data_IF_986785368197
#
_entry.id   IF_986785368197
#
_cell.length_a   1.000
_cell.length_b   1.000
_cell.length_c   1.000
_cell.angle_alpha   90.00
_cell.angle_beta   90.00
_cell.angle_gamma   90.00
#
_symmetry.space_group_name_H-M   'P 1'
#
loop_
_entity.id
_entity.type
_entity.pdbx_description
1 polymer ?
#
# COMPACT_ATOMS: atom_id res chain seq x y z
N UNK A 1 17.96 42.92 -40.52
CA UNK A 1 18.54 42.03 -40.26
C UNK A 1 18.60 41.93 -38.19
N UNK A 2 18.86 43.48 -37.60
CA UNK A 2 18.69 42.95 -36.13
C UNK A 2 17.84 42.57 -34.99
N UNK A 3 16.50 43.21 -35.68
CA UNK A 3 15.60 42.93 -34.91
C UNK A 3 14.91 41.33 -35.23
N UNK A 4 15.24 40.87 -35.84
CA UNK A 4 14.14 39.54 -36.35
C UNK A 4 15.29 38.82 -35.55
N UNK A 5 16.64 38.74 -35.36
CA UNK A 5 17.48 37.98 -34.28
C UNK A 5 17.09 37.96 -32.70
N UNK A 6 16.15 39.44 -32.36
CA UNK A 6 16.43 39.72 -30.76
C UNK A 6 14.85 38.97 -30.66
N UNK A 7 13.83 38.83 -31.87
CA UNK A 7 12.58 37.99 -31.35
C UNK A 7 12.62 36.66 -31.55
N UNK A 8 13.74 36.14 -32.37
CA UNK A 8 14.09 34.73 -32.15
C UNK A 8 14.89 34.36 -30.41
N UNK A 9 15.41 35.15 -30.33
CA UNK A 9 16.23 35.12 -28.80
C UNK A 9 15.05 35.15 -27.87
N UNK A 10 14.70 36.02 -27.87
CA UNK A 10 13.16 36.24 -26.71
C UNK A 10 12.38 34.65 -27.06
N UNK A 11 12.13 34.26 -27.65
CA UNK A 11 11.48 33.26 -28.01
C UNK A 11 11.64 31.56 -27.83
N UNK A 12 13.25 31.72 -28.29
CA UNK A 12 14.36 30.51 -27.60
C UNK A 12 14.56 30.47 -25.78
N UNK A 13 14.55 31.83 -25.07
CA UNK A 13 14.47 32.63 -24.09
C UNK A 13 13.49 31.62 -23.12
N UNK A 14 11.73 31.77 -23.44
CA UNK A 14 10.38 31.84 -23.38
C UNK A 14 10.43 30.37 -23.21
N UNK A 15 11.12 29.21 -24.21
CA UNK A 15 10.55 28.28 -24.29
C UNK A 15 11.48 27.46 -23.10
N UNK A 16 12.86 28.13 -23.22
CA UNK A 16 13.44 27.39 -22.17
C UNK A 16 13.15 27.49 -20.55
N UNK A 17 12.66 28.22 -20.59
CA UNK A 17 12.26 28.80 -19.35
C UNK A 17 10.92 27.78 -19.15
N UNK A 18 9.69 28.00 -19.84
CA UNK A 18 8.86 26.97 -19.74
C UNK A 18 9.14 25.60 -19.16
N UNK A 19 10.17 25.02 -20.18
CA UNK A 19 10.68 23.67 -20.37
C UNK A 19 11.33 23.46 -18.57
N UNK A 20 12.16 24.21 -18.26
CA UNK A 20 12.68 24.77 -16.43
C UNK A 20 11.40 24.05 -16.10
N UNK A 21 9.88 25.20 -15.80
CA UNK A 21 9.02 25.56 -14.83
C UNK A 21 8.45 23.86 -14.89
N UNK A 22 8.62 23.35 -16.40
CA UNK A 22 7.83 22.07 -16.75
C UNK A 22 8.87 20.54 -15.77
N UNK A 23 10.26 21.01 -15.69
CA UNK A 23 10.46 19.99 -14.67
C UNK A 23 10.71 20.37 -13.28
N UNK A 24 10.58 21.32 -12.99
CA UNK A 24 10.57 21.63 -11.31
C UNK A 24 9.28 21.39 -11.32
N UNK A 25 8.23 21.47 -11.77
CA UNK A 25 6.81 20.77 -11.27
C UNK A 25 6.55 19.09 -11.89
N UNK A 26 7.56 18.88 -12.47
CA UNK A 26 7.72 16.97 -12.47
C UNK A 26 8.61 16.53 -11.71
N UNK A 27 9.59 17.08 -11.01
CA UNK A 27 10.39 16.68 -9.82
C UNK A 27 9.71 17.27 -8.49
N UNK A 28 8.65 17.68 -8.35
CA UNK A 28 7.95 17.80 -7.16
C UNK A 28 7.34 16.58 -6.97
N UNK A 29 7.93 15.34 -6.59
CA UNK A 29 7.56 14.40 -5.41
C UNK A 29 6.93 14.99 -4.23
N UNK A 30 5.21 14.22 -4.64
CA UNK A 30 4.66 14.67 -3.75
C UNK A 30 4.99 14.32 -1.98
N UNK A 31 5.85 14.80 -1.06
CA UNK A 31 6.53 14.54 0.11
C UNK A 31 5.08 15.21 1.08
N UNK A 32 4.21 14.17 0.87
CA UNK A 32 3.08 14.01 1.40
C UNK A 32 3.29 13.60 2.81
N UNK A 33 3.45 14.82 3.69
CA UNK A 33 4.28 14.90 5.28
C UNK A 33 2.66 14.53 5.99
N UNK A 34 1.91 13.36 5.67
CA UNK A 34 0.90 13.01 5.88
C UNK A 34 1.64 11.92 7.49
N UNK A 35 1.68 12.41 8.56
CA UNK A 35 1.63 11.59 9.71
C UNK A 35 1.61 10.21 9.32
N UNK A 36 2.75 9.24 8.37
CA UNK A 36 2.81 7.90 8.82
C UNK A 36 2.63 7.18 9.56
N UNK A 37 1.45 6.76 9.93
CA UNK A 37 1.62 5.96 11.30
C UNK A 37 2.54 4.81 11.51
N UNK A 38 2.80 5.35 12.68
CA UNK A 38 4.04 4.65 13.28
C UNK A 38 4.11 3.46 13.96
N UNK A 39 3.07 2.95 13.90
CA UNK A 39 2.52 1.57 14.52
C UNK A 39 1.78 0.53 14.02
N UNK A 40 1.76 -0.58 13.15
CA UNK A 40 0.88 -1.13 12.55
C UNK A 40 0.11 -1.89 13.24
N UNK A 41 0.71 -2.18 14.15
CA UNK A 41 -0.50 -2.87 15.23
C UNK A 41 -1.56 -2.10 15.51
N UNK A 42 -1.57 -0.77 15.91
CA UNK A 42 -2.44 0.07 16.09
C UNK A 42 -3.11 0.31 15.26
N UNK A 43 -3.06 0.43 13.86
CA UNK A 43 -3.71 0.40 12.51
C UNK A 43 -4.82 -1.17 12.71
N UNK A 44 -3.93 -2.21 12.63
CA UNK A 44 -4.50 -3.29 12.36
C UNK A 44 -5.93 -3.67 13.60
N UNK A 45 -5.48 -3.51 14.65
CA UNK A 45 -6.25 -3.43 15.87
C UNK A 45 -7.57 -2.67 16.09
N UNK A 46 -7.29 -1.50 15.24
CA UNK A 46 -8.52 0.03 15.37
C UNK A 46 -9.00 -0.40 13.85
N UNK A 47 -9.03 -1.12 13.19
CA UNK A 47 -9.58 -1.57 11.89
C UNK A 47 -10.61 -3.09 12.19
N UNK A 48 -9.88 -4.11 13.04
CA UNK A 48 -10.45 -4.83 13.72
C UNK A 48 -11.51 -4.45 14.68
N UNK A 49 -11.52 -3.46 15.17
CA UNK A 49 -12.51 -3.07 16.27
C UNK A 49 -13.50 -2.13 15.53
N UNK A 50 -13.07 -1.53 14.64
CA UNK A 50 -14.18 -0.64 13.89
C UNK A 50 -14.91 -1.42 13.09
N UNK A 51 -14.80 -2.76 12.91
CA UNK A 51 -15.11 -3.58 11.92
C UNK A 51 -15.73 -5.17 12.74
N UNK A 52 -15.97 -5.00 13.47
CA UNK A 52 -15.82 -6.24 14.89
C UNK A 52 -17.29 -6.94 14.69
N UNK A 53 -18.49 -6.45 13.95
CA UNK A 53 -19.44 -6.76 14.11
C UNK A 53 -19.83 -8.01 12.86
N UNK A 54 -19.03 -7.43 12.01
CA UNK A 54 -19.11 -8.15 10.43
C UNK A 54 -18.11 -8.80 9.96
N UNK A 55 -16.85 -8.90 11.30
CA UNK A 55 -15.72 -9.53 10.70
C UNK A 55 -15.41 -11.41 11.66
N UNK A 56 -15.34 -11.99 11.31
CA UNK A 56 -15.18 -13.90 12.29
C UNK A 56 -14.53 -12.99 13.34
N UNK A 57 -14.15 -14.01 14.05
CA UNK A 57 -13.04 -14.17 14.93
C UNK A 57 -11.93 -14.27 14.41
N UNK A 58 -10.89 -13.50 15.05
CA UNK A 58 -9.90 -12.87 14.47
C UNK A 58 -8.88 -13.32 15.45
N UNK A 59 -7.56 -13.75 14.98
CA UNK A 59 -6.43 -13.44 15.23
C UNK A 59 -5.55 -12.42 14.94
N UNK A 60 -4.70 -11.74 15.65
CA UNK A 60 -3.64 -10.72 15.11
C UNK A 60 -2.00 -11.26 15.73
N UNK A 61 -1.36 -11.16 14.17
CA UNK A 61 -0.14 -11.85 14.53
C UNK A 61 0.84 -11.15 14.05
N UNK A 62 2.48 -11.14 14.57
CA UNK A 62 3.48 -10.82 14.05
C UNK A 62 4.12 -11.53 12.88
N UNK A 63 4.26 -11.77 12.07
CA UNK A 63 4.67 -12.57 10.43
C UNK A 63 6.71 -12.42 11.20
N UNK A 64 6.80 -13.54 11.18
CA UNK A 64 8.50 -13.72 11.32
C UNK A 64 9.21 -13.54 9.42
N UNK A 65 9.92 -11.98 9.40
CA UNK A 65 10.39 -12.05 8.42
C UNK A 65 11.60 -13.05 7.49
N UNK A 66 11.92 -13.11 8.73
CA UNK A 66 12.95 -14.13 8.26
C UNK A 66 12.92 -15.87 7.83
N UNK A 67 10.95 -16.07 7.93
CA UNK A 67 10.54 -16.88 7.51
C UNK A 67 10.00 -16.41 6.27
N UNK A 68 10.53 -17.15 5.37
CA UNK A 68 10.33 -16.31 3.62
C UNK A 68 9.31 -17.14 3.20
N UNK A 69 8.50 -18.86 3.76
CA UNK A 69 7.61 -19.13 3.35
C UNK A 69 6.16 -18.80 4.05
N UNK A 70 6.41 -18.06 5.73
CA UNK A 70 5.46 -17.45 6.21
C UNK A 70 5.12 -16.23 5.44
N UNK A 71 6.06 -15.04 5.48
CA UNK A 71 5.94 -14.03 4.50
C UNK A 71 5.15 -14.59 3.31
N UNK A 72 5.70 -15.38 2.44
CA UNK A 72 4.87 -15.13 1.21
C UNK A 72 3.19 -15.92 1.29
N UNK A 73 3.24 -16.74 2.33
CA UNK A 73 1.99 -17.44 2.15
C UNK A 73 0.55 -16.15 2.50
N UNK A 74 1.50 -15.05 3.46
CA UNK A 74 0.49 -13.68 3.85
C UNK A 74 0.42 -12.81 2.97
N UNK A 75 1.48 -12.48 2.31
CA UNK A 75 1.48 -11.58 1.61
C UNK A 75 2.13 -11.58 -0.13
N UNK A 76 2.53 -12.96 -0.17
CA UNK A 76 2.97 -13.11 -1.60
C UNK A 76 4.32 -12.56 -2.37
N UNK A 77 5.11 -12.17 -0.93
CA UNK A 77 6.20 -11.46 -1.27
C UNK A 77 7.19 -12.84 -1.62
N UNK A 78 7.90 -12.83 -2.43
CA UNK A 78 9.21 -13.72 -2.22
C UNK A 78 10.13 -13.74 -1.67
N UNK A 79 10.72 -12.47 -1.40
CA UNK A 79 11.81 -12.03 -0.16
C UNK A 79 11.57 -10.87 0.60
N UNK A 80 12.33 -11.25 1.37
CA UNK A 80 12.16 -9.93 2.48
C UNK A 80 12.66 -8.47 2.04
N UNK A 81 13.17 -8.57 1.15
CA UNK A 81 14.16 -7.25 0.85
C UNK A 81 13.53 -5.74 1.02
N UNK A 82 13.61 -5.05 1.54
CA UNK A 82 13.34 -3.57 1.86
C UNK A 82 11.87 -3.91 3.18
N UNK A 83 11.55 -4.82 3.65
CA UNK A 83 10.47 -5.17 4.70
C UNK A 83 11.37 -5.21 5.75
N UNK A 84 10.23 -3.71 6.81
CA UNK A 84 10.96 -3.83 7.92
C UNK A 84 10.01 -5.00 9.69
N UNK A 85 8.67 -4.72 9.28
CA UNK A 85 7.84 -5.67 9.75
C UNK A 85 6.70 -6.01 9.23
N UNK A 86 5.96 -7.09 9.45
CA UNK A 86 4.63 -7.82 9.23
C UNK A 86 3.58 -8.22 10.22
N UNK A 87 2.04 -7.65 10.09
CA UNK A 87 1.09 -8.12 10.89
C UNK A 87 0.48 -8.36 10.12
N UNK A 88 -0.37 -9.07 10.67
CA UNK A 88 -1.59 -9.66 10.02
C UNK A 88 -2.81 -10.49 10.90
N UNK A 89 -3.98 -10.01 10.10
CA UNK A 89 -4.93 -10.68 11.03
C UNK A 89 -6.04 -11.56 10.41
N UNK A 90 -5.79 -12.80 11.35
CA UNK A 90 -6.12 -13.93 9.71
C UNK A 90 -8.05 -14.77 11.01
N UNK A 91 -8.51 -15.32 10.27
CA UNK A 91 -9.69 -16.25 11.09
C UNK A 91 -9.04 -17.41 12.01
N UNK A 92 -9.76 -17.45 13.23
CA UNK A 92 -9.15 -18.35 14.13
C UNK A 92 -9.63 -19.75 13.34
N UNK A 93 -10.63 -20.11 12.18
CA UNK A 93 -11.05 -20.76 11.85
C UNK A 93 -10.94 -20.70 10.07
N UNK A 94 -10.68 -21.42 9.75
CA UNK A 94 -9.97 -21.96 8.05
C UNK A 94 -10.96 -21.61 6.66
N UNK A 95 -12.34 -21.70 7.35
CA UNK A 95 -13.89 -21.56 6.71
C UNK A 95 -14.20 -20.78 6.11
N UNK A 96 -13.81 -19.71 7.08
CA UNK A 96 -14.00 -17.86 6.39
C UNK A 96 -12.69 -17.07 5.63
N UNK A 97 -12.89 -16.75 4.52
CA UNK A 97 -11.71 -15.88 3.38
C UNK A 97 -12.28 -14.80 3.70
N UNK A 98 -11.22 -14.50 4.85
CA UNK A 98 -10.38 -13.33 5.29
C UNK A 98 -8.92 -13.14 5.66
N UNK A 99 -9.02 -12.37 5.42
CA UNK A 99 -7.03 -11.65 5.79
C UNK A 99 -6.24 -10.50 5.42
N UNK A 100 -6.16 -9.76 6.35
CA UNK A 100 -5.48 -8.13 6.40
C UNK A 100 -4.00 -8.54 6.40
N UNK A 101 -3.06 -7.98 5.66
CA UNK A 101 -1.61 -7.47 5.89
C UNK A 101 -1.29 -6.25 5.78
N UNK A 102 -0.78 -5.75 6.80
CA UNK A 102 0.28 -4.57 7.22
C UNK A 102 1.59 -4.49 6.97
N UNK A 103 2.10 -3.92 6.09
CA UNK A 103 3.86 -4.23 5.71
C UNK A 103 4.36 -2.75 5.77
N UNK A 104 5.29 -3.02 6.50
CA UNK A 104 5.72 -2.00 6.92
C UNK A 104 7.11 -1.66 5.88
N UNK A 105 7.48 -1.30 4.99
CA UNK A 105 9.03 -1.11 4.14
C UNK A 105 9.82 0.08 4.56
N UNK A 106 10.79 -0.60 4.24
CA UNK A 106 12.04 0.82 4.71
C UNK A 106 12.23 2.05 4.20
N UNK A 107 12.05 3.00 4.24
CA UNK A 107 12.01 4.72 3.61
C UNK A 107 12.83 4.55 2.27
N UNK A 108 14.11 3.60 2.37
CA UNK A 108 14.69 3.32 1.05
C UNK A 108 13.82 2.41 -0.09
N UNK A 109 12.76 1.93 0.66
CA UNK A 109 12.46 0.73 -0.27
C UNK A 109 11.74 1.31 -1.72
N UNK A 110 11.58 0.63 -2.59
CA UNK A 110 10.55 0.42 -3.39
C UNK A 110 8.81 0.27 -3.49
N UNK A 111 8.00 1.12 -2.61
CA UNK A 111 6.81 0.88 -2.38
C UNK A 111 5.65 0.04 -3.53
N UNK A 112 6.24 0.82 -4.58
CA UNK A 112 4.99 0.60 -5.88
C UNK A 112 5.74 -1.05 -6.01
N UNK A 113 7.29 -1.50 -6.44
CA UNK A 113 7.57 -2.76 -6.91
C UNK A 113 6.74 -3.55 -5.65
N UNK A 114 7.09 -3.46 -4.40
CA UNK A 114 6.59 -4.46 -3.38
C UNK A 114 5.23 -4.42 -3.31
N UNK A 115 4.17 -3.07 -3.76
CA UNK A 115 3.01 -3.37 -4.02
C UNK A 115 2.73 -4.64 -5.29
N UNK A 116 3.24 -4.19 -5.96
CA UNK A 116 3.01 -5.01 -7.51
C UNK A 116 3.22 -6.31 -7.52
N UNK A 117 4.34 -6.95 -6.50
CA UNK A 117 5.18 -7.87 -6.56
C UNK A 117 3.48 -9.08 -5.44
N UNK A 118 3.15 -8.42 -4.72
CA UNK A 118 1.86 -8.87 -3.97
C UNK A 118 1.06 -8.71 -4.40
N UNK A 119 0.58 -8.14 -5.21
CA UNK A 119 -0.58 -7.79 -6.44
C UNK A 119 -0.44 -9.46 -7.09
N UNK A 120 0.91 -9.49 -7.69
CA UNK A 120 0.82 -10.52 -8.92
C UNK A 120 1.08 -11.99 -8.06
N UNK A 121 1.42 -12.20 -6.87
CA UNK A 121 1.47 -13.42 -5.95
C UNK A 121 0.52 -13.96 -5.35
N UNK A 122 -0.12 -13.05 -4.62
CA UNK A 122 -1.16 -13.13 -3.37
C UNK A 122 -2.39 -14.22 -4.03
N UNK A 123 -2.76 -15.18 -3.22
CA UNK A 123 -3.13 -16.81 -3.61
C UNK A 123 -4.32 -16.01 -2.80
N UNK A 124 -5.86 -15.74 -3.49
CA UNK A 124 -7.12 -15.33 -3.06
C UNK A 124 -7.36 -16.74 -2.36
N UNK A 125 -7.22 -17.95 -2.95
CA UNK A 125 -7.79 -19.32 -2.86
C UNK A 125 -6.86 -19.80 -1.61
N UNK A 126 -6.15 -19.56 -0.91
CA UNK A 126 -5.25 -20.10 0.36
C UNK A 126 -6.28 -20.41 1.41
N UNK A 127 -7.58 -20.86 1.49
CA UNK A 127 -8.14 -21.46 2.21
C UNK A 127 -8.70 -22.73 1.87
N UNK A 128 -9.38 -23.45 3.14
CA UNK A 128 -9.84 -24.74 2.54
C UNK A 128 -11.40 -24.61 1.91
N UNK A 129 -11.45 -24.83 0.98
CA UNK A 129 -13.19 -24.85 0.64
C UNK A 129 -13.74 -23.37 0.50
N UNK A 130 -13.14 -22.51 0.82
CA UNK A 130 -13.34 -21.22 -0.02
C UNK A 130 -12.42 -20.31 -0.12
N UNK A 131 -12.80 -19.55 -1.13
CA UNK A 131 -11.77 -17.98 -1.63
C UNK A 131 -12.27 -16.62 -1.22
N UNK A 132 -11.52 -15.86 -1.24
CA UNK A 132 -11.88 -14.53 -1.05
C UNK A 132 -12.19 -13.92 -2.93
N UNK A 133 -13.24 -13.14 -2.49
CA UNK A 133 -13.96 -12.58 -3.81
C UNK A 133 -12.78 -11.44 -3.89
N UNK A 134 -12.48 -10.47 -3.23
CA UNK A 134 -11.91 -9.54 -3.63
C UNK A 134 -10.96 -9.20 -2.93
N UNK A 135 -9.95 -7.99 -3.88
CA UNK A 135 -8.64 -7.62 -2.88
C UNK A 135 -8.24 -6.36 -3.43
N UNK A 136 -8.03 -5.88 -2.24
CA UNK A 136 -7.84 -4.56 -2.42
C UNK A 136 -6.03 -4.41 -1.86
N UNK A 137 -5.37 -3.80 -2.71
CA UNK A 137 -3.58 -3.25 -1.99
C UNK A 137 -3.40 -1.95 -2.02
N UNK A 138 -2.83 -1.29 -1.48
CA UNK A 138 -2.56 0.69 -1.48
C UNK A 138 -1.66 0.41 -0.03
N UNK A 139 -1.02 1.85 -0.25
CA UNK A 139 0.10 2.27 0.65
C UNK A 139 -0.54 3.61 1.45
N UNK A 140 -0.17 3.78 2.42
CA UNK A 140 0.25 5.46 2.92
C UNK A 140 1.87 5.75 3.29
N UNK A 141 2.34 6.21 2.73
CA UNK A 141 3.92 6.37 3.18
C UNK A 141 4.53 5.04 2.64
N UNK A 142 5.11 4.47 3.81
CA UNK A 142 6.20 3.41 3.88
C UNK A 142 5.43 2.01 4.57
N UNK A 143 4.08 2.10 4.64
CA UNK A 143 3.00 1.37 4.93
C UNK A 143 2.14 0.82 3.97
N UNK A 144 2.56 -0.42 3.29
CA UNK A 144 1.42 -1.17 2.69
C UNK A 144 0.53 -1.86 3.58
N UNK A 145 -0.96 -2.01 2.45
CA UNK A 145 -1.86 -2.38 3.80
C UNK A 145 -2.36 -3.52 2.24
N UNK A 146 -2.90 -4.56 2.87
CA UNK A 146 -4.08 -5.37 1.85
C UNK A 146 -5.12 -5.93 2.65
N UNK A 147 -5.96 -6.38 1.80
CA UNK A 147 -7.20 -7.04 2.29
C UNK A 147 -8.05 -7.95 1.23
N UNK A 148 -7.70 -9.15 1.70
CA UNK A 148 -8.75 -10.01 1.41
C UNK A 148 -9.86 -10.56 1.68
N UNK A 149 -10.73 -10.62 1.18
CA UNK A 149 -12.25 -11.29 2.16
C UNK A 149 -13.17 -11.47 0.62
N UNK A 150 -14.43 -11.58 1.09
CA UNK A 150 -16.16 -11.54 0.84
C UNK A 150 -15.89 -9.90 0.12
N UNK A 151 -16.40 -9.32 -0.76
CA UNK A 151 -16.60 -8.29 -1.47
C UNK A 151 -16.83 -7.21 -0.72
N UNK A 152 -18.24 -7.42 0.15
CA UNK A 152 -18.29 -5.99 1.55
C UNK A 152 -17.77 -5.79 2.27
N UNK A 153 -17.24 -7.07 3.03
CA UNK A 153 -16.14 -7.06 4.09
C UNK A 153 -14.94 -6.51 3.82
N UNK A 154 -14.50 -6.75 2.06
CA UNK A 154 -13.01 -6.36 1.75
C UNK A 154 -13.17 -4.71 1.49
N UNK A 155 -14.42 -4.33 1.00
CA UNK A 155 -14.37 -3.26 0.97
C UNK A 155 -14.32 -1.99 2.37
N UNK A 156 -16.03 -2.76 3.42
CA UNK A 156 -15.39 -1.88 4.48
C UNK A 156 -14.42 -1.80 5.13
N UNK A 157 -13.22 -2.77 5.14
CA UNK A 157 -12.13 -2.76 5.51
C UNK A 157 -11.02 -1.65 5.18
N UNK A 158 -11.21 -2.03 3.60
CA UNK A 158 -10.27 -1.03 2.91
C UNK A 158 -10.60 0.52 3.12
N UNK A 159 -11.97 0.57 3.14
CA UNK A 159 -12.40 2.17 3.36
C UNK A 159 -12.22 2.90 5.19
N UNK A 160 -12.23 1.41 6.14
CA UNK A 160 -11.91 1.91 7.66
C UNK A 160 -10.06 2.49 7.28
N UNK A 161 -9.12 1.60 6.63
CA UNK A 161 -7.68 2.07 6.47
C UNK A 161 -8.09 3.35 5.38
N UNK A 162 -8.68 3.77 4.54
CA UNK A 162 -8.53 4.71 4.27
C UNK A 162 -8.99 6.03 5.28
N UNK A 163 -9.80 5.74 5.91
CA UNK A 163 -10.31 6.75 6.37
C UNK A 163 -9.13 7.14 7.97
N UNK A 164 -8.33 5.79 8.51
CA UNK A 164 -7.54 6.01 9.42
C UNK A 164 -6.13 6.38 8.83
N UNK A 165 -5.95 6.39 7.68
CA UNK A 165 -4.90 7.13 7.23
C UNK A 165 -5.01 8.78 6.63
N UNK A 166 -6.51 9.12 6.43
CA UNK A 166 -6.75 10.12 6.20
C UNK A 166 -6.83 10.32 4.82
N UNK A 167 -7.12 9.51 4.01
CA UNK A 167 -7.37 9.47 2.97
C UNK A 167 -5.70 9.71 1.85
N UNK A 168 -5.09 9.36 2.68
CA UNK A 168 -3.62 9.98 2.43
C UNK A 168 -3.26 8.50 1.53
N UNK A 169 -3.54 7.70 0.36
CA UNK A 169 -3.18 6.41 0.02
C UNK A 169 -2.65 6.59 -1.46
N UNK A 170 -1.59 5.55 -1.59
CA UNK A 170 -0.62 5.57 -3.09
C UNK A 170 -1.17 4.03 -3.36
#
# INVERSE_FOLDING_TARGET
MKKQNIFIIGLILLAVISFIIIILVSSGGNKGGGNTPKNINNIINTINKNNKDILPELETMKVDIKNIDEVNSYTGLKTNDGIESIVVSVPLITAQAYSVAIVKVKESADVEKIKQEMLDNIDMRRWICVSAEQLYITNSGNIIFSVMADKDIAKAVYNDFKKYVNNNIG
#
